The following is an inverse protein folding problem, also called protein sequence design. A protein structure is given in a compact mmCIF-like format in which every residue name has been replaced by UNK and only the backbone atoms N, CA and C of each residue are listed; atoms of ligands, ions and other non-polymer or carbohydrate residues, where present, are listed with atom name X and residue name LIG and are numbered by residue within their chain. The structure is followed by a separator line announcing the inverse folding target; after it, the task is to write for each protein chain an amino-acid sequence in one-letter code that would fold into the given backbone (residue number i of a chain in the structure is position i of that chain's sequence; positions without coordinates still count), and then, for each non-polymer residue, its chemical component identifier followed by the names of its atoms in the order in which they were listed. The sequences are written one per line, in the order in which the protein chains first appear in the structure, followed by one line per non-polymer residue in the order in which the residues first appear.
data_IF_398963039637
#
_entry.id   IF_398963039637
#
_cell.length_a   1.000
_cell.length_b   1.000
_cell.length_c   1.000
_cell.angle_alpha   90.00
_cell.angle_beta   90.00
_cell.angle_gamma   90.00
#
_symmetry.space_group_name_H-M   'P 1'
#
loop_
_entity.id
_entity.type
_entity.pdbx_description
1 polymer ?
#
# COMPACT_ATOMS: atom_id res chain seq x y z
N UNK A 1 38.01 -7.97 5.56
CA UNK A 1 36.95 -8.88 5.66
C UNK A 1 36.06 -7.33 5.72
N UNK A 2 34.98 -6.83 5.39
CA UNK A 2 34.27 -5.77 5.49
C UNK A 2 33.10 -6.55 6.30
N UNK A 3 33.09 -5.70 7.81
CA UNK A 3 31.97 -6.29 8.42
C UNK A 3 30.53 -5.84 8.18
N UNK A 4 29.77 -7.56 7.65
CA UNK A 4 28.48 -7.11 7.12
C UNK A 4 27.58 -6.79 8.48
N UNK A 5 27.20 -5.69 8.18
CA UNK A 5 26.06 -5.37 9.28
C UNK A 5 24.45 -5.75 8.89
N UNK A 6 24.45 -6.71 9.55
CA UNK A 6 23.33 -7.53 9.49
C UNK A 6 22.39 -6.19 10.40
N UNK A 7 21.56 -5.45 9.34
CA UNK A 7 20.43 -4.98 9.58
C UNK A 7 19.05 -6.08 9.51
N UNK A 8 18.18 -5.27 10.98
CA UNK A 8 16.52 -6.32 11.43
C UNK A 8 15.89 -6.19 10.39
N UNK A 9 15.36 -7.31 9.92
CA UNK A 9 14.40 -7.49 8.88
C UNK A 9 12.96 -6.73 9.85
N UNK A 10 12.15 -5.70 9.34
CA UNK A 10 10.89 -5.42 9.56
C UNK A 10 9.85 -5.96 8.92
N UNK A 11 9.74 -5.96 8.04
CA UNK A 11 8.67 -6.24 6.80
C UNK A 11 8.97 -7.28 5.77
N UNK A 12 8.32 -7.52 5.06
CA UNK A 12 8.75 -8.18 3.67
C UNK A 12 7.62 -8.85 2.95
N UNK A 13 7.42 -8.30 1.50
CA UNK A 13 6.78 -8.66 1.27
C UNK A 13 6.17 -8.02 -0.13
N UNK A 14 5.83 -8.52 -1.10
CA UNK A 14 5.41 -7.55 -2.86
C UNK A 14 4.04 -6.84 -2.18
N UNK A 15 3.90 -5.64 -2.43
CA UNK A 15 2.89 -4.24 -2.85
C UNK A 15 2.60 -4.25 -3.86
N UNK A 16 1.21 -3.54 -3.98
CA UNK A 16 0.20 -3.11 -4.84
C UNK A 16 0.09 -2.12 -4.71
N UNK A 17 -0.52 -1.01 -5.70
CA UNK A 17 -0.61 0.60 -4.93
C UNK A 17 -1.43 1.76 -6.06
N UNK A 18 -2.33 2.23 -5.66
CA UNK A 18 -3.00 3.25 -6.43
C UNK A 18 -3.17 4.57 -5.77
N UNK A 19 -2.44 5.39 -6.13
CA UNK A 19 -3.42 7.25 -5.75
C UNK A 19 -3.56 7.56 -6.93
N UNK A 20 -4.98 8.41 -6.77
CA UNK A 20 -5.61 8.82 -6.88
C UNK A 20 -6.08 10.18 -6.76
N UNK A 21 -5.69 11.67 -8.02
CA UNK A 21 -5.77 12.84 -7.03
C UNK A 21 -6.98 13.81 -8.19
N UNK A 22 -7.34 14.70 -7.71
CA UNK A 22 -8.14 15.17 -7.90
C UNK A 22 -7.97 17.22 -7.68
N UNK A 23 -7.19 18.02 -8.32
CA UNK A 23 -6.77 19.45 -8.52
C UNK A 23 -6.21 19.46 -7.22
N UNK A 24 -5.25 18.11 -7.18
CA UNK A 24 -3.94 18.12 -6.33
C UNK A 24 -4.15 17.67 -5.27
N UNK A 25 -5.14 17.26 -5.23
CA UNK A 25 -5.42 16.36 -3.21
C UNK A 25 -5.65 15.01 -3.34
N UNK A 26 -4.84 14.40 -2.81
CA UNK A 26 -5.46 12.90 -2.93
C UNK A 26 -6.89 12.55 -2.33
N UNK A 27 -7.27 12.07 -3.54
CA UNK A 27 -8.97 11.30 -3.00
C UNK A 27 -8.96 9.76 -2.98
N UNK A 28 -8.21 9.42 -3.58
CA UNK A 28 -7.82 7.24 -3.26
C UNK A 28 -6.74 7.28 -3.29
N UNK A 29 -6.32 6.57 -1.33
CA UNK A 29 -5.31 5.48 -1.97
C UNK A 29 -5.36 4.32 -1.46
N UNK A 30 -5.13 3.18 -2.33
CA UNK A 30 -5.36 2.13 -1.88
C UNK A 30 -3.70 1.53 -2.15
N UNK A 31 -3.57 0.57 -0.96
CA UNK A 31 -2.50 0.16 -0.99
C UNK A 31 -2.42 -1.45 -0.16
N UNK A 32 -2.24 -2.35 -1.31
CA UNK A 32 -2.14 -3.90 -0.73
C UNK A 32 -0.79 -4.02 -0.20
N UNK A 33 -0.60 -5.04 0.56
CA UNK A 33 0.01 -5.04 1.01
C UNK A 33 0.34 -6.81 1.13
N UNK A 34 0.99 -8.26 0.50
CA UNK A 34 0.97 -9.49 0.79
C UNK A 34 2.12 -9.79 1.97
N UNK A 35 2.13 -9.53 3.15
CA UNK A 35 2.86 -9.60 4.19
C UNK A 35 3.61 -10.92 4.21
N UNK A 36 4.69 -11.36 3.89
CA UNK A 36 5.53 -12.58 4.18
C UNK A 36 6.28 -12.75 5.54
N UNK A 37 6.43 -11.50 6.07
CA UNK A 37 6.98 -11.72 7.44
C UNK A 37 6.83 -9.72 7.87
N UNK A 38 6.39 -10.06 9.12
CA UNK A 38 6.51 -9.33 10.49
C UNK A 38 6.70 -9.79 11.49
N UNK A 39 7.39 -9.52 12.80
CA UNK A 39 6.79 -9.83 14.53
C UNK A 39 6.19 -10.42 14.47
N UNK A 40 4.70 -9.80 14.00
CA UNK A 40 3.67 -10.28 14.29
C UNK A 40 3.03 -11.72 12.86
N UNK A 41 3.87 -11.74 12.51
CA UNK A 41 3.55 -12.92 11.29
C UNK A 41 3.30 -12.27 9.85
N UNK A 42 2.66 -13.19 9.03
CA UNK A 42 1.99 -12.62 7.78
C UNK A 42 0.62 -12.46 7.64
N UNK A 43 0.25 -12.45 6.29
CA UNK A 43 -1.38 -12.25 6.11
C UNK A 43 -0.63 -11.16 4.86
N UNK A 44 -2.42 -10.66 4.66
CA UNK A 44 -2.88 -9.57 3.98
C UNK A 44 -2.79 -8.57 4.25
N UNK A 45 -2.94 -7.31 3.91
CA UNK A 45 -3.40 -6.10 4.27
C UNK A 45 -3.80 -4.83 3.68
N UNK A 46 -4.48 -4.15 3.31
CA UNK A 46 -5.42 -3.30 2.35
C UNK A 46 -5.26 -1.43 3.27
N UNK A 47 -4.20 -0.59 3.29
CA UNK A 47 -4.63 0.81 3.85
C UNK A 47 -5.28 1.38 2.49
N UNK A 48 -6.84 1.94 2.99
CA UNK A 48 -7.34 2.45 2.30
C UNK A 48 -7.98 3.58 2.55
N UNK A 49 -7.82 4.31 1.40
CA UNK A 49 -8.93 5.61 1.52
C UNK A 49 -9.50 6.13 0.26
N UNK A 50 -10.57 6.50 0.58
CA UNK A 50 -11.49 6.58 -0.79
C UNK A 50 -12.77 7.42 -0.24
N UNK A 51 -12.18 9.06 -1.32
CA UNK A 51 -13.41 9.71 -1.35
C UNK A 51 -14.06 9.55 -2.85
N UNK A 52 -15.14 8.77 -2.86
CA UNK A 52 -15.45 8.13 -3.75
C UNK A 52 -16.60 9.40 -4.92
N UNK A 53 -16.56 10.68 -4.38
CA UNK A 53 -17.82 11.29 -5.15
C UNK A 53 -16.57 12.52 -5.22
N UNK A 54 -15.08 12.52 -4.45
CA UNK A 54 -14.86 13.89 -4.76
C UNK A 54 -15.54 15.41 -4.03
N UNK A 55 -16.20 14.79 -3.25
CA UNK A 55 -16.61 15.54 -2.23
C UNK A 55 -16.49 16.82 -0.36
N UNK A 56 -14.79 15.80 -0.73
CA UNK A 56 -13.66 15.80 0.36
C UNK A 56 -13.88 15.27 1.68
N UNK A 57 -14.83 14.28 1.66
CA UNK A 57 -15.12 12.84 2.23
C UNK A 57 -15.07 11.74 2.31
N UNK A 58 -13.97 11.05 3.12
CA UNK A 58 -14.13 9.74 2.89
C UNK A 58 -14.76 8.94 2.92
N UNK A 59 -15.55 8.31 1.88
CA UNK A 59 -16.49 7.20 1.88
C UNK A 59 -15.96 5.72 2.38
N UNK A 60 -14.31 5.23 1.95
CA UNK A 60 -13.85 4.42 2.92
C UNK A 60 -12.56 5.24 3.31
N UNK A 61 -12.16 4.78 4.91
CA UNK A 61 -11.11 5.16 5.63
C UNK A 61 -10.77 3.92 6.61
N UNK A 62 -10.28 2.69 6.31
CA UNK A 62 -9.84 1.91 7.41
C UNK A 62 -8.85 1.31 6.53
N UNK A 63 -7.89 -0.12 7.41
CA UNK A 63 -6.96 -0.62 7.40
C UNK A 63 -7.74 -1.97 7.56
N UNK A 64 -8.04 -2.92 6.44
CA UNK A 64 -8.42 -3.86 5.98
C UNK A 64 -6.92 -5.02 6.07
N UNK A 65 -7.24 -6.14 6.92
CA UNK A 65 -6.66 -7.44 7.20
C UNK A 65 -7.20 -9.07 7.85
N UNK A 66 -6.92 -9.83 7.12
CA UNK A 66 -6.88 -11.21 7.82
C UNK A 66 -6.17 -11.43 8.55
N UNK A 67 -5.39 -10.50 9.18
CA UNK A 67 -4.46 -10.85 10.23
C UNK A 67 -4.46 -9.21 11.55
N UNK A 68 -5.61 -9.52 12.11
CA UNK A 68 -5.59 -8.10 12.54
C UNK A 68 -4.26 -7.38 13.62
N UNK A 69 -3.80 -8.60 14.40
CA UNK A 69 -2.66 -8.13 15.15
C UNK A 69 -1.42 -7.44 14.24
N UNK A 70 -1.44 -8.55 13.53
CA UNK A 70 -0.12 -7.48 12.13
C UNK A 70 -0.79 -6.62 11.84
N UNK A 71 -2.00 -6.13 11.28
CA UNK A 71 -2.36 -4.85 11.04
C UNK A 71 -2.08 -3.50 11.71
N UNK A 72 -2.33 -4.08 13.11
CA UNK A 72 -2.42 -2.90 14.33
C UNK A 72 -0.89 -2.51 14.28
N UNK A 73 0.47 -3.86 14.54
CA UNK A 73 1.32 -3.32 14.11
C UNK A 73 1.58 -2.67 13.10
N UNK A 74 1.53 -2.80 12.03
CA UNK A 74 1.83 -2.71 10.53
C UNK A 74 1.25 -0.78 10.83
N UNK A 75 -0.11 -0.46 10.82
CA UNK A 75 -0.49 0.64 11.00
C UNK A 75 0.44 1.72 11.91
N UNK A 76 0.57 1.15 13.10
CA UNK A 76 1.11 1.87 14.44
C UNK A 76 2.43 1.97 14.70
N UNK A 77 3.44 0.82 14.15
CA UNK A 77 4.93 0.95 14.23
C UNK A 77 5.58 1.28 12.71
N UNK A 78 5.11 0.53 12.14
CA UNK A 78 5.72 0.81 10.82
C UNK A 78 5.27 1.71 9.71
N UNK A 79 4.07 1.87 9.49
CA UNK A 79 3.46 2.86 8.41
C UNK A 79 3.38 3.97 8.73
N UNK A 80 2.97 4.28 10.06
CA UNK A 80 2.81 5.36 10.62
C UNK A 80 3.33 6.92 9.92
N UNK A 81 5.02 5.96 10.18
CA UNK A 81 5.71 6.98 9.21
C UNK A 81 5.68 7.39 8.01
N UNK A 82 5.43 6.54 7.08
CA UNK A 82 5.79 6.29 5.50
C UNK A 82 4.32 6.55 4.58
N UNK A 83 3.19 5.79 5.63
CA UNK A 83 1.91 6.05 4.30
C UNK A 83 1.23 7.56 4.29
N UNK A 84 1.36 7.69 5.80
CA UNK A 84 0.55 8.98 6.32
C UNK A 84 1.49 10.30 6.64
N UNK A 85 2.82 10.17 6.58
CA UNK A 85 3.61 11.22 6.48
C UNK A 85 3.12 12.25 6.30
N UNK A 86 2.38 13.17 6.95
CA UNK A 86 1.31 14.37 6.01
C UNK A 86 0.01 14.38 6.41
N UNK A 87 -0.58 13.57 6.78
CA UNK A 87 -1.51 13.40 7.21
C UNK A 87 -1.69 14.14 8.68
N UNK A 88 -2.18 15.19 8.82
CA UNK A 88 -2.46 16.02 10.43
C UNK A 88 -2.31 15.24 11.12
N UNK A 89 -1.85 15.21 12.43
CA UNK A 89 -2.24 14.27 13.67
C UNK A 89 -3.53 14.64 14.50
N UNK A 90 -4.12 15.30 13.75
CA UNK A 90 -5.69 15.47 14.07
C UNK A 90 -6.81 13.91 13.79
N UNK A 91 -6.44 13.11 12.70
CA UNK A 91 -7.14 12.32 11.46
C UNK A 91 -7.24 10.94 13.07
N UNK A 92 -8.05 10.47 13.46
CA UNK A 92 -7.73 9.33 14.61
C UNK A 92 -7.41 8.36 14.04
N UNK A 93 -6.44 7.24 14.42
CA UNK A 93 -5.76 6.43 13.45
C UNK A 93 -6.91 5.36 12.82
N UNK A 94 -6.88 5.02 11.64
CA UNK A 94 -7.63 4.48 11.06
C UNK A 94 -8.23 2.99 11.41
N UNK A 95 -9.34 2.79 11.36
CA UNK A 95 -9.89 1.42 11.84
C UNK A 95 -9.86 0.38 11.40
N UNK A 96 -9.07 -0.74 12.22
CA UNK A 96 -8.90 -2.30 11.61
C UNK A 96 -9.84 -2.93 11.57
N UNK A 97 -10.04 -3.21 10.12
CA UNK A 97 -11.25 -4.17 10.01
C UNK A 97 -10.87 -5.80 9.43
N UNK A 98 -11.33 -6.44 10.16
CA UNK A 98 -11.54 -8.35 9.49
C UNK A 98 -12.17 -8.28 7.79
N UNK A 99 -10.93 -8.79 7.48
CA UNK A 99 -11.49 -8.92 5.58
C UNK A 99 -10.62 -10.03 5.17
N UNK A 100 -11.10 -10.97 4.17
CA UNK A 100 -10.83 -11.99 3.17
C UNK A 100 -10.25 -10.95 1.95
N UNK A 101 -9.15 -11.81 1.41
CA UNK A 101 -8.11 -11.36 0.26
C UNK A 101 -7.81 -12.61 -1.06
N UNK A 102 -7.92 -12.39 -2.20
CA UNK A 102 -7.92 -12.62 -3.60
C UNK A 102 -6.68 -12.33 -4.21
N UNK A 103 -5.93 -12.93 -4.36
CA UNK A 103 -4.80 -12.61 -5.72
C UNK A 103 -5.02 -13.10 -6.87
N UNK A 104 -4.90 -12.42 -7.70
CA UNK A 104 -4.43 -13.77 -9.26
C UNK A 104 -3.02 -12.70 -9.45
N UNK A 105 -2.02 -13.65 -10.17
CA UNK A 105 -0.75 -12.65 -10.59
C UNK A 105 0.02 -13.42 -11.84
N UNK A 106 -0.60 -12.87 -12.76
CA UNK A 106 -0.11 -13.58 -14.29
C UNK A 106 1.15 -11.92 -14.72
N UNK A 107 2.11 -11.96 -14.20
CA UNK A 107 3.33 -10.78 -14.10
C UNK A 107 3.94 -11.58 -15.61
N UNK A 108 4.38 -10.77 -16.58
CA UNK A 108 3.69 -9.04 -17.06
C UNK A 108 2.19 -8.92 -16.85
N UNK A 109 1.71 -9.95 -17.40
CA UNK A 109 0.08 -9.34 -17.88
C UNK A 109 -0.54 -8.67 -17.19
N UNK A 110 -1.02 -9.33 -16.49
CA UNK A 110 -1.96 -8.59 -14.72
C UNK A 110 -1.54 -8.99 -13.43
N UNK A 111 -2.00 -7.99 -12.96
CA UNK A 111 -2.35 -8.40 -10.71
C UNK A 111 -3.85 -7.67 -10.81
N UNK A 112 -4.04 -8.76 -10.07
CA UNK A 112 -5.72 -8.52 -9.73
C UNK A 112 -5.77 -8.87 -8.41
N UNK A 113 -6.26 -7.67 -7.09
CA UNK A 113 -6.23 -7.87 -5.86
C UNK A 113 -7.90 -7.13 -5.63
N UNK A 114 -8.28 -8.33 -4.68
CA UNK A 114 -9.37 -8.44 -4.64
C UNK A 114 -9.46 -8.34 -2.99
N UNK A 115 -10.45 -7.14 -2.28
CA UNK A 115 -10.74 -7.13 -0.95
C UNK A 115 -12.25 -7.52 -0.47
N UNK A 116 -12.49 -7.90 0.60
CA UNK A 116 -13.64 -8.34 0.94
C UNK A 116 -13.97 -8.27 2.39
N UNK A 117 -14.48 -7.29 3.26
CA UNK A 117 -14.30 -6.91 4.97
C UNK A 117 -15.68 -7.19 5.08
N UNK A 118 -15.71 -7.51 6.54
CA UNK A 118 -16.93 -8.56 7.47
C UNK A 118 -17.83 -7.14 7.69
N UNK A 119 -17.52 -5.97 6.96
CA UNK A 119 -18.65 -4.80 7.29
C UNK A 119 -19.20 -4.85 5.71
N UNK A 120 -18.42 -5.19 5.04
CA UNK A 120 -19.78 -5.28 3.49
C UNK A 120 -18.22 -4.56 2.53
N UNK A 121 -17.75 -3.69 3.05
CA UNK A 121 -16.71 -2.80 2.30
C UNK A 121 -16.09 -3.49 1.16
N UNK A 122 -16.39 -4.05 -0.19
CA UNK A 122 -15.21 -4.17 -1.43
C UNK A 122 -13.94 -3.50 -1.98
N UNK A 123 -13.13 -3.66 -2.28
CA UNK A 123 -12.15 -3.42 -3.36
C UNK A 123 -11.39 -4.18 -4.35
N UNK A 124 -11.77 -3.59 -5.80
CA UNK A 124 -10.67 -4.56 -6.45
C UNK A 124 -9.87 -4.01 -7.22
N UNK A 125 -8.27 -3.91 -7.25
CA UNK A 125 -7.25 -3.36 -8.08
C UNK A 125 -6.75 -4.20 -9.32
N UNK A 126 -7.09 -3.59 -10.54
CA UNK A 126 -6.59 -4.62 -11.51
C UNK A 126 -5.07 -3.60 -12.07
N UNK A 127 -4.19 -4.00 -12.02
CA UNK A 127 -3.23 -3.88 -12.63
C UNK A 127 -2.71 -4.59 -13.99
N UNK A 128 -2.53 -3.94 -15.55
CA UNK A 128 -2.43 -4.42 -16.17
C UNK A 128 -1.32 -4.25 -17.46
N UNK A 129 -0.42 -4.94 -18.35
CA UNK A 129 0.39 -4.65 -19.40
C UNK A 129 2.19 -3.92 -18.21
N UNK A 130 2.28 -4.81 -16.95
CA UNK A 130 3.27 -4.41 -16.24
C UNK A 130 4.77 -4.32 -17.14
N UNK A 131 5.48 -2.64 -16.98
CA UNK A 131 6.61 -2.93 -17.57
C UNK A 131 7.99 -3.70 -16.94
N UNK A 132 9.32 -3.76 -17.34
CA UNK A 132 9.94 -4.19 -16.85
C UNK A 132 10.23 -3.64 -15.50
N UNK A 133 10.46 -4.37 -14.77
CA UNK A 133 10.79 -4.32 -12.98
C UNK A 133 12.02 -3.19 -12.82
N UNK A 134 12.03 -2.48 -12.11
CA UNK A 134 13.13 -1.63 -11.74
C UNK A 134 13.90 -1.83 -10.20
N UNK A 135 14.52 -2.06 -9.91
CA UNK A 135 15.03 -2.27 -8.84
C UNK A 135 15.59 -0.51 -7.87
N UNK A 136 14.84 -0.54 -6.75
CA UNK A 136 15.61 0.75 -5.72
C UNK A 136 16.03 0.12 -4.54
N UNK A 137 16.56 1.27 -3.71
CA UNK A 137 17.01 1.37 -2.56
C UNK A 137 16.10 2.97 -1.89
N UNK A 138 15.64 3.03 -1.21
CA UNK A 138 15.55 4.63 -0.59
C UNK A 138 15.23 4.41 1.07
N UNK A 139 15.16 5.56 1.86
CA UNK A 139 15.28 5.56 3.07
C UNK A 139 13.95 6.39 3.13
N UNK A 140 12.74 5.51 3.58
CA UNK A 140 11.94 5.77 4.13
C UNK A 140 11.68 6.86 5.28
N UNK A 141 12.00 6.47 6.27
CA UNK A 141 12.25 7.60 7.11
C UNK A 141 13.79 7.66 7.57
N UNK A 142 14.41 8.15 8.67
CA UNK A 142 15.86 8.01 9.20
C UNK A 142 16.07 6.40 10.09
N UNK A 143 14.41 5.46 10.16
CA UNK A 143 15.61 4.86 11.03
C UNK A 143 14.82 3.38 10.20
N UNK A 144 14.60 3.21 8.78
CA UNK A 144 13.77 2.83 7.67
C UNK A 144 14.14 3.07 6.41
N UNK A 145 14.68 1.43 5.92
CA UNK A 145 15.57 1.67 4.76
C UNK A 145 14.60 0.56 3.62
N UNK A 146 13.99 0.83 2.92
CA UNK A 146 13.42 0.06 1.46
C UNK A 146 13.86 -0.39 0.81
N UNK A 147 14.09 -1.33 0.61
CA UNK A 147 14.80 -1.94 -0.61
C UNK A 147 13.75 -3.41 -1.78
N UNK A 148 13.44 -2.70 -3.20
CA UNK A 148 12.70 -3.16 -3.61
C UNK A 148 12.59 -3.50 -5.23
N UNK A 149 11.78 -4.29 -5.81
CA UNK A 149 11.71 -4.13 -7.52
C UNK A 149 9.89 -3.67 -7.81
N UNK A 150 10.02 -2.72 -8.49
CA UNK A 150 8.87 -2.20 -8.77
C UNK A 150 8.70 -2.55 -10.08
N UNK A 151 7.36 -2.77 -10.77
CA UNK A 151 7.08 -2.23 -12.40
C UNK A 151 6.01 -1.22 -12.22
N UNK A 152 5.71 -0.80 -13.59
CA UNK A 152 4.60 0.37 -13.77
C UNK A 152 3.58 -0.54 -14.60
N UNK A 153 2.13 -0.30 -14.19
CA UNK A 153 1.70 -0.93 -15.22
C UNK A 153 1.04 0.24 -16.43
N UNK A 154 0.56 -0.03 -17.57
CA UNK A 154 0.27 0.82 -18.63
C UNK A 154 -1.54 1.01 -18.28
N UNK A 155 -1.97 0.29 -17.82
CA UNK A 155 -3.58 -0.18 -17.24
C UNK A 155 -3.80 -0.02 -16.08
N UNK A 156 -4.70 0.18 -15.54
CA UNK A 156 -5.31 0.20 -14.61
C UNK A 156 -6.60 0.00 -13.94
N UNK A 157 -7.51 -0.56 -13.15
CA UNK A 157 -8.72 -0.18 -12.98
C UNK A 157 -8.88 -0.18 -10.94
N UNK A 158 -9.74 0.38 -11.16
CA UNK A 158 -9.73 0.31 -9.26
C UNK A 158 -11.91 0.73 -9.44
N UNK A 159 -12.16 -0.52 -8.21
CA UNK A 159 -13.08 -0.27 -7.61
C UNK A 159 -13.47 -0.42 -6.43
N UNK A 160 -14.38 0.65 -5.69
CA UNK A 160 -14.53 0.47 -4.63
C UNK A 160 -16.13 0.32 -4.18
N UNK A 161 -16.37 -0.58 -3.56
CA UNK A 161 -17.90 -0.88 -3.18
C UNK A 161 -18.75 -0.82 -4.80
N UNK A 162 -17.80 -1.38 -5.27
CA UNK A 162 -18.29 -1.08 -7.16
C UNK A 162 -18.76 -0.12 -7.77
N UNK A 163 -17.69 1.03 -7.37
CA UNK A 163 -18.08 2.34 -7.58
C UNK A 163 -16.59 2.53 -8.06
N UNK A 164 -16.35 3.83 -9.52
CA UNK A 164 -14.85 3.88 -9.68
C UNK A 164 -14.88 5.09 -8.94
N UNK A 165 -13.56 5.12 -8.13
CA UNK A 165 -13.16 6.21 -7.58
C UNK A 165 -12.95 7.68 -8.70
N UNK A 166 -13.60 8.66 -8.31
CA UNK A 166 -12.76 9.97 -8.78
C UNK A 166 -11.51 10.39 -8.73
N UNK A 167 -10.80 10.97 -9.66
CA UNK A 167 -9.60 11.68 -10.20
C UNK A 167 -8.81 10.36 -10.99
N UNK A 168 -7.45 11.18 -11.15
CA UNK A 168 -6.70 10.74 -12.19
C UNK A 168 -5.02 9.97 -11.24
N UNK A 169 -4.61 8.90 -11.45
CA UNK A 169 -3.25 8.64 -11.20
C UNK A 169 -2.00 9.85 -11.50
N UNK A 170 -1.92 10.30 -10.36
CA UNK A 170 -1.05 11.84 -10.31
C UNK A 170 -0.07 11.73 -9.50
N UNK A 171 1.36 12.26 -9.64
CA UNK A 171 2.40 12.05 -8.48
C UNK A 171 1.62 12.83 -7.46
N UNK A 172 1.31 12.13 -6.60
CA UNK A 172 0.98 13.09 -5.21
C UNK A 172 2.14 13.26 -4.38
N UNK A 173 1.62 13.85 -3.15
CA UNK A 173 2.76 14.09 -2.16
C UNK A 173 4.23 13.31 -1.55
N UNK A 174 3.24 11.79 -2.23
CA UNK A 174 4.61 10.87 -2.38
C UNK A 174 5.72 10.81 -3.25
N UNK A 175 6.30 11.87 -3.37
CA UNK A 175 7.01 12.30 -4.77
C UNK A 175 7.90 11.88 -5.16
N UNK A 176 8.73 10.59 -4.44
CA UNK A 176 9.54 9.59 -4.87
C UNK A 176 9.12 8.61 -5.98
N UNK A 177 7.91 8.18 -5.00
CA UNK A 177 6.65 6.75 -5.95
C UNK A 177 6.27 7.01 -7.37
N UNK A 178 6.13 6.61 -8.16
CA UNK A 178 4.92 6.80 -9.37
C UNK A 178 3.60 6.40 -8.44
N UNK A 179 2.66 7.33 -8.89
CA UNK A 179 1.13 7.24 -8.34
C UNK A 179 0.45 5.32 -8.30
N UNK A 180 1.12 4.76 -9.54
CA UNK A 180 0.46 3.28 -9.20
C UNK A 180 1.31 2.11 -9.81
N UNK A 181 1.51 1.57 -9.14
CA UNK A 181 2.85 0.66 -9.01
C UNK A 181 2.50 -0.74 -8.40
N UNK A 182 3.62 -2.06 -8.73
CA UNK A 182 3.46 -3.00 -8.37
C UNK A 182 4.93 -3.54 -7.66
N UNK A 183 4.99 -3.73 -6.28
CA UNK A 183 6.08 -4.02 -6.03
C UNK A 183 6.23 -5.73 -6.13
N UNK A 184 7.33 -6.47 -6.80
CA UNK A 184 7.16 -7.33 -7.00
C UNK A 184 8.00 -8.14 -5.65
N UNK A 185 8.85 -7.38 -4.79
CA UNK A 185 9.46 -8.12 -3.93
C UNK A 185 9.64 -6.65 -3.20
N UNK A 186 9.70 -6.86 -1.82
CA UNK A 186 9.92 -5.94 -1.13
C UNK A 186 10.42 -6.15 0.04
N UNK A 187 11.39 -5.27 0.83
CA UNK A 187 12.04 -5.63 1.91
C UNK A 187 12.28 -4.37 2.89
N UNK A 188 11.86 -4.32 4.01
CA UNK A 188 12.42 -3.25 5.08
C UNK A 188 12.63 -3.47 6.44
N UNK A 189 13.94 -2.63 6.28
CA UNK A 189 15.29 -2.68 7.12
C UNK A 189 14.88 -1.72 8.14
N UNK A 190 15.64 -1.47 9.52
CA UNK A 190 15.67 -0.49 10.50
C UNK A 190 17.60 -0.31 9.92
N UNK A 191 16.99 1.14 9.48
CA UNK A 191 18.44 1.71 9.48
C UNK A 191 19.11 1.89 10.91
N UNK A 192 19.97 1.59 11.27
CA UNK A 192 21.12 2.02 12.00
C UNK A 192 21.04 3.45 11.44
N UNK A 193 21.07 3.90 13.15
CA UNK A 193 21.41 5.24 13.03
C UNK A 193 22.96 5.46 13.56
#
# INVERSE_FOLDING_TARGET
MADVEYKTLVMAGPMRWVVLTTDGEVTTLAWFVKVRYTVQGGGSVLFARSDLQGDGRDDVFAVFSDNLAMAEHLRDDVFSYAVFAGVPDQIPPAPVVEATFESQNDFPKSIVESMRAVDGTTLTLSLRHLGPPKAYVRAVNQHVTEVGAFAVPAEFSLEVNGVVPVGQPEVGPLAEAPPLGADLQNLWYESKS
#
